data_IF_682869663720
#
_entry.id   IF_682869663720
#
_cell.length_a   1.000
_cell.length_b   1.000
_cell.length_c   1.000
_cell.angle_alpha   90.00
_cell.angle_beta   90.00
_cell.angle_gamma   90.00
#
_symmetry.space_group_name_H-M   'P 1'
#
loop_
_entity.id
_entity.type
_entity.pdbx_description
1 polymer ?
#
# COMPACT_ATOMS: atom_id res chain seq x y z
N UNK A 1 -2.51 -29.77 -65.41
CA UNK A 1 -3.13 -28.76 -64.52
C UNK A 1 -3.03 -27.59 -64.69
N UNK A 2 -4.47 -27.04 -64.26
CA UNK A 2 -5.11 -26.13 -65.23
C UNK A 2 -4.47 -24.88 -64.81
N UNK A 3 -4.10 -23.98 -65.27
CA UNK A 3 -3.64 -22.64 -64.81
C UNK A 3 -5.01 -21.59 -65.01
N UNK A 4 -5.35 -20.98 -63.96
CA UNK A 4 -6.69 -20.44 -63.70
C UNK A 4 -6.11 -18.69 -64.10
N UNK A 5 -4.78 -18.30 -65.11
CA UNK A 5 -3.88 -17.13 -64.64
C UNK A 5 -4.19 -16.53 -66.15
N UNK A 6 -5.07 -17.21 -66.96
CA UNK A 6 -5.14 -17.20 -68.55
C UNK A 6 -6.04 -16.17 -68.61
N UNK A 7 -7.14 -16.02 -67.96
CA UNK A 7 -8.70 -15.67 -68.33
C UNK A 7 -8.75 -14.44 -68.26
N UNK A 8 -8.07 -13.38 -67.96
CA UNK A 8 -8.00 -12.31 -68.05
C UNK A 8 -7.90 -11.30 -69.20
N UNK A 9 -6.97 -12.03 -70.07
CA UNK A 9 -6.30 -11.06 -71.07
C UNK A 9 -6.78 -10.93 -72.49
N UNK A 10 -7.99 -11.63 -72.49
CA UNK A 10 -8.90 -10.92 -73.84
C UNK A 10 -9.95 -10.52 -73.94
N UNK A 11 -10.16 -9.27 -74.54
CA UNK A 11 -10.85 -8.50 -74.96
C UNK A 11 -10.41 -6.60 -75.50
N UNK A 12 -10.63 -6.87 -77.20
CA UNK A 12 -9.81 -5.74 -77.77
C UNK A 12 -10.25 -4.66 -77.52
N UNK A 13 -10.59 -3.92 -76.13
CA UNK A 13 -11.04 -2.53 -76.34
C UNK A 13 -9.87 -1.77 -76.62
N UNK A 14 -10.05 -1.30 -77.28
CA UNK A 14 -9.01 0.09 -78.03
C UNK A 14 -8.76 1.22 -76.93
N UNK A 15 -8.16 1.09 -75.67
CA UNK A 15 -8.42 1.49 -74.77
C UNK A 15 -8.06 3.40 -75.00
N UNK A 16 -8.80 4.30 -74.80
CA UNK A 16 -8.74 5.74 -75.03
C UNK A 16 -7.63 6.29 -74.40
N UNK A 17 -7.11 7.66 -75.48
CA UNK A 17 -6.01 8.22 -75.02
C UNK A 17 -6.27 8.66 -73.50
N UNK A 18 -7.33 8.93 -73.01
CA UNK A 18 -7.83 9.34 -71.55
C UNK A 18 -7.59 8.18 -70.31
N UNK A 19 -8.28 7.09 -70.93
CA UNK A 19 -7.67 5.90 -70.19
C UNK A 19 -6.26 5.06 -70.13
N UNK A 20 -5.14 5.78 -71.05
CA UNK A 20 -3.94 5.30 -70.62
C UNK A 20 -3.13 6.42 -70.18
N UNK A 21 -3.42 7.82 -69.68
CA UNK A 21 -2.87 8.21 -68.96
C UNK A 21 -3.83 8.72 -67.61
N UNK A 22 -4.68 8.53 -67.69
CA UNK A 22 -5.26 8.49 -66.36
C UNK A 22 -4.84 7.36 -65.29
N UNK A 23 -5.15 6.02 -65.65
CA UNK A 23 -5.42 5.49 -64.91
C UNK A 23 -3.55 5.43 -63.91
N UNK A 24 -2.80 5.20 -64.63
CA UNK A 24 -1.26 5.20 -63.89
C UNK A 24 -1.02 6.45 -62.82
N UNK A 25 -1.74 7.73 -63.19
CA UNK A 25 -1.66 8.51 -62.14
C UNK A 25 -2.40 8.53 -61.07
N UNK A 26 -3.91 7.74 -61.30
CA UNK A 26 -4.66 7.27 -60.26
C UNK A 26 -4.13 6.21 -59.52
N UNK A 27 -3.46 5.12 -60.01
CA UNK A 27 -2.78 3.88 -59.30
C UNK A 27 -1.50 4.61 -58.40
N UNK A 28 -0.64 5.28 -59.07
CA UNK A 28 0.00 6.17 -58.51
C UNK A 28 0.04 7.10 -56.91
N UNK A 29 -1.11 7.76 -57.26
CA UNK A 29 -1.69 8.41 -56.40
C UNK A 29 -2.40 7.52 -55.23
N UNK A 30 -2.98 6.13 -56.01
CA UNK A 30 -3.72 5.89 -54.25
C UNK A 30 -2.71 5.16 -53.55
N UNK A 31 -1.13 4.87 -54.80
CA UNK A 31 0.03 3.87 -53.40
C UNK A 31 0.38 4.99 -52.52
N UNK A 32 1.03 5.76 -53.24
CA UNK A 32 1.45 7.21 -52.11
C UNK A 32 0.52 7.33 -50.83
N UNK A 33 -0.70 7.66 -51.51
CA UNK A 33 -1.64 8.34 -49.99
C UNK A 33 -2.10 6.56 -49.58
N UNK A 34 -2.12 5.59 -49.64
CA UNK A 34 -1.87 3.74 -49.03
C UNK A 34 -0.03 4.00 -48.28
N UNK A 35 0.18 4.22 -48.54
CA UNK A 35 1.44 3.89 -48.04
C UNK A 35 2.02 5.12 -46.92
N UNK A 36 1.40 6.46 -47.70
CA UNK A 36 1.94 7.40 -46.41
C UNK A 36 0.80 7.47 -44.78
N UNK A 37 -0.90 6.63 -45.82
CA UNK A 37 -1.85 6.61 -44.41
C UNK A 37 -1.14 5.31 -43.89
N UNK A 38 -0.83 4.12 -44.36
CA UNK A 38 -0.41 2.98 -43.24
C UNK A 38 1.06 3.48 -42.39
N UNK A 39 1.98 4.34 -42.97
CA UNK A 39 3.36 4.76 -42.25
C UNK A 39 2.78 5.71 -41.52
N UNK A 40 2.19 6.32 -41.54
CA UNK A 40 1.46 7.50 -40.33
C UNK A 40 0.40 6.96 -39.20
N UNK A 41 -0.12 6.09 -39.71
CA UNK A 41 -0.65 5.35 -38.39
C UNK A 41 0.23 4.27 -37.64
N UNK A 42 1.09 3.57 -38.85
CA UNK A 42 2.21 2.66 -38.18
C UNK A 42 2.96 3.86 -36.63
N UNK A 43 3.86 5.14 -37.34
CA UNK A 43 4.14 6.05 -36.71
C UNK A 43 3.44 6.70 -35.54
N UNK A 44 1.93 6.82 -35.95
CA UNK A 44 1.05 7.09 -34.74
C UNK A 44 0.96 6.35 -33.80
N UNK A 45 0.91 4.64 -33.48
CA UNK A 45 0.64 3.63 -32.69
C UNK A 45 2.21 4.13 -31.86
N UNK A 46 3.06 3.90 -32.72
CA UNK A 46 4.04 4.37 -31.94
C UNK A 46 4.46 5.52 -31.19
N UNK A 47 4.09 6.36 -31.53
CA UNK A 47 4.34 7.82 -30.88
C UNK A 47 3.74 7.46 -29.12
N UNK A 48 2.13 6.77 -29.48
CA UNK A 48 0.97 6.82 -28.41
C UNK A 48 1.88 5.47 -27.51
N UNK A 49 2.05 4.68 -28.29
CA UNK A 49 2.83 3.49 -27.29
C UNK A 49 3.98 4.19 -26.24
N UNK A 50 4.87 4.47 -26.90
CA UNK A 50 5.67 5.31 -26.52
C UNK A 50 5.65 6.48 -25.01
N UNK A 51 4.88 7.40 -25.16
CA UNK A 51 4.11 8.02 -24.44
C UNK A 51 3.68 7.85 -23.45
N UNK A 52 2.45 5.92 -23.34
CA UNK A 52 2.01 5.34 -22.79
C UNK A 52 2.75 5.03 -21.80
N UNK A 53 4.00 4.43 -21.85
CA UNK A 53 4.87 3.62 -21.93
C UNK A 53 5.92 4.56 -20.22
N UNK A 54 6.48 5.30 -20.73
CA UNK A 54 6.86 6.61 -19.91
C UNK A 54 6.24 7.10 -19.18
N UNK A 55 4.29 7.62 -19.36
CA UNK A 55 3.92 7.60 -18.48
C UNK A 55 3.66 6.75 -17.45
N UNK A 56 3.23 5.69 -17.38
CA UNK A 56 3.39 4.34 -16.79
C UNK A 56 5.01 4.19 -15.96
N UNK A 57 5.56 4.72 -16.44
CA UNK A 57 7.04 4.57 -15.93
C UNK A 57 7.43 5.29 -14.80
N UNK A 58 6.55 7.06 -15.24
CA UNK A 58 6.69 8.03 -14.10
C UNK A 58 5.26 7.91 -12.84
N UNK A 59 4.97 7.14 -13.30
CA UNK A 59 4.29 7.00 -12.35
C UNK A 59 4.25 5.80 -11.38
N UNK A 60 4.72 4.83 -11.63
CA UNK A 60 5.26 3.84 -11.25
C UNK A 60 6.46 4.01 -10.14
N UNK A 61 7.56 4.72 -10.70
CA UNK A 61 8.72 5.77 -10.00
C UNK A 61 8.22 6.76 -8.92
N UNK A 62 6.97 7.15 -8.74
CA UNK A 62 6.22 8.20 -8.05
C UNK A 62 5.52 7.12 -7.45
N UNK A 63 5.03 6.25 -7.16
CA UNK A 63 4.42 5.26 -6.12
C UNK A 63 5.45 4.39 -5.55
N UNK A 64 6.76 3.95 -6.32
CA UNK A 64 7.73 3.67 -5.33
C UNK A 64 8.65 4.51 -4.48
N UNK A 65 8.74 5.59 -5.22
CA UNK A 65 9.08 6.87 -4.01
C UNK A 65 8.60 7.19 -2.57
N UNK A 66 6.83 7.16 -3.33
CA UNK A 66 6.31 7.11 -1.63
C UNK A 66 6.03 6.12 -0.80
N UNK A 67 6.04 5.01 -1.71
CA UNK A 67 5.97 4.04 -0.82
C UNK A 67 7.12 3.53 0.05
N UNK A 68 7.96 4.02 -0.47
CA UNK A 68 10.19 4.52 -0.15
C UNK A 68 9.92 5.29 1.58
N UNK A 69 8.76 6.15 0.99
CA UNK A 69 8.60 7.39 2.24
C UNK A 69 7.64 6.65 3.51
N UNK A 70 6.42 5.62 2.79
CA UNK A 70 5.76 5.09 4.20
C UNK A 70 6.55 4.23 4.68
N UNK A 71 7.41 3.14 3.94
CA UNK A 71 8.21 2.16 4.82
C UNK A 71 9.24 2.04 5.13
N UNK A 72 10.10 3.37 5.21
CA UNK A 72 11.40 3.91 6.00
C UNK A 72 10.86 4.34 7.42
N UNK A 73 9.94 5.40 7.55
CA UNK A 73 9.48 6.39 8.72
C UNK A 73 9.29 5.30 9.59
N UNK A 74 8.26 4.33 9.45
CA UNK A 74 8.68 3.32 10.97
C UNK A 74 10.13 2.64 11.53
N UNK A 75 10.70 2.06 10.76
CA UNK A 75 12.30 1.58 10.96
C UNK A 75 12.69 2.70 11.48
N UNK A 76 12.56 4.20 11.05
CA UNK A 76 13.36 5.05 11.26
C UNK A 76 12.98 5.99 12.95
N UNK A 77 12.06 5.80 13.03
CA UNK A 77 10.93 6.29 14.38
C UNK A 77 11.56 5.03 15.50
N UNK A 78 11.29 3.33 15.16
CA UNK A 78 11.63 2.39 16.20
C UNK A 78 13.57 2.74 16.41
N UNK A 79 14.05 2.71 15.60
CA UNK A 79 15.54 2.69 15.52
C UNK A 79 16.36 4.44 16.20
N UNK A 80 15.22 5.61 16.24
CA UNK A 80 15.99 6.27 16.88
C UNK A 80 15.22 6.50 18.23
N UNK A 81 13.97 5.72 18.83
CA UNK A 81 13.91 5.56 19.99
C UNK A 81 14.41 4.02 20.53
N UNK A 82 14.74 3.62 20.22
CA UNK A 82 15.59 2.50 20.43
C UNK A 82 17.41 3.05 21.05
N UNK A 83 17.87 3.86 20.21
CA UNK A 83 18.53 4.42 20.66
C UNK A 83 18.78 5.51 21.32
N UNK A 84 17.52 6.22 21.66
CA UNK A 84 17.43 6.87 22.73
C UNK A 84 16.73 6.20 24.08
N UNK A 85 16.83 4.97 24.29
CA UNK A 85 16.62 3.98 25.29
C UNK A 85 17.97 3.82 25.86
N UNK A 86 18.72 2.96 24.83
CA UNK A 86 20.31 2.71 25.02
C UNK A 86 20.98 3.75 25.96
N UNK A 87 20.92 5.35 25.55
CA UNK A 87 21.52 6.00 26.41
C UNK A 87 21.07 6.84 27.51
N UNK A 88 20.12 5.94 28.07
CA UNK A 88 18.83 6.28 29.32
C UNK A 88 18.55 7.54 28.40
N UNK A 89 18.17 8.12 27.84
CA UNK A 89 17.45 9.10 27.63
C UNK A 89 15.49 9.43 27.42
N UNK A 90 15.13 7.98 27.31
CA UNK A 90 13.69 7.75 27.29
C UNK A 90 13.44 6.78 28.28
N UNK A 91 12.77 7.01 29.80
CA UNK A 91 12.27 5.94 30.60
C UNK A 91 11.03 5.02 30.33
N UNK A 92 11.45 4.16 30.20
CA UNK A 92 10.62 3.15 29.20
C UNK A 92 9.66 2.81 30.11
N UNK A 93 10.03 3.12 31.42
CA UNK A 93 9.12 2.49 32.89
C UNK A 93 7.93 3.40 33.52
N UNK A 94 8.27 4.80 32.49
CA UNK A 94 7.51 5.50 32.83
C UNK A 94 6.43 6.03 31.03
N UNK A 95 5.74 4.95 31.87
CA UNK A 95 4.45 5.21 30.77
C UNK A 95 3.52 6.18 30.50
N UNK A 96 3.35 7.70 31.66
CA UNK A 96 3.19 8.39 31.19
C UNK A 96 3.88 9.61 30.29
N UNK A 97 5.15 9.29 30.88
CA UNK A 97 5.87 10.00 29.74
C UNK A 97 6.06 9.41 28.30
N UNK A 98 6.09 8.15 28.02
CA UNK A 98 5.93 7.24 26.46
C UNK A 98 5.01 7.61 26.22
N UNK A 99 3.63 7.53 26.48
CA UNK A 99 2.30 8.53 26.20
C UNK A 99 2.62 9.31 25.11
N UNK A 100 2.88 10.88 26.29
CA UNK A 100 3.90 11.77 25.79
C UNK A 100 4.62 11.96 24.42
N UNK A 101 5.69 11.37 24.96
CA UNK A 101 6.55 11.01 23.96
C UNK A 101 6.29 10.62 22.14
N UNK A 102 5.54 9.40 22.58
CA UNK A 102 4.85 8.87 20.80
C UNK A 102 3.75 9.64 20.51
N UNK A 103 3.01 10.09 21.47
CA UNK A 103 1.95 11.29 20.70
C UNK A 103 2.43 12.65 19.95
N UNK A 104 3.47 12.97 20.47
CA UNK A 104 4.40 14.15 19.84
C UNK A 104 5.16 13.59 18.57
N UNK A 105 5.37 12.19 18.38
CA UNK A 105 6.21 11.91 17.74
C UNK A 105 5.45 11.64 16.66
N UNK A 106 3.84 11.25 16.72
CA UNK A 106 3.09 10.85 15.56
C UNK A 106 2.45 12.39 15.04
N UNK A 107 2.98 13.76 15.77
CA UNK A 107 2.16 14.50 15.20
C UNK A 107 3.31 15.18 13.93
N UNK A 108 4.43 14.67 14.17
CA UNK A 108 5.61 14.77 12.95
C UNK A 108 5.39 13.94 11.91
N UNK A 109 5.16 12.30 12.21
CA UNK A 109 5.51 11.19 11.42
C UNK A 109 3.86 11.19 10.80
N UNK A 110 3.21 12.12 9.98
CA UNK A 110 2.05 11.60 9.53
C UNK A 110 1.65 10.75 8.91
N UNK A 111 2.89 9.77 8.08
CA UNK A 111 2.65 8.80 7.26
C UNK A 111 2.70 7.57 8.37
N UNK A 112 2.71 7.38 9.54
CA UNK A 112 2.61 6.42 10.53
C UNK A 112 1.48 6.54 11.07
N UNK A 113 0.82 5.44 11.27
CA UNK A 113 -0.24 5.54 12.01
C UNK A 113 -0.30 5.13 13.84
N UNK A 114 0.66 4.30 13.93
CA UNK A 114 0.99 3.88 15.62
C UNK A 114 2.29 4.41 15.97
N UNK A 115 2.53 4.54 17.02
CA UNK A 115 3.89 4.44 17.35
C UNK A 115 3.90 3.95 19.12
N UNK A 116 4.61 2.85 19.65
CA UNK A 116 4.19 2.39 20.66
C UNK A 116 5.25 1.03 21.15
N UNK A 117 4.98 0.98 22.53
CA UNK A 117 6.15 0.00 23.08
C UNK A 117 5.51 -1.14 24.09
N UNK A 118 5.76 -2.18 23.75
CA UNK A 118 5.39 -2.89 24.83
C UNK A 118 6.76 -3.54 26.12
N UNK A 119 6.56 -4.07 26.65
CA UNK A 119 7.54 -4.62 27.80
C UNK A 119 7.73 -5.80 28.09
N UNK A 120 8.61 -6.39 28.97
CA UNK A 120 8.28 -7.95 29.33
C UNK A 120 7.59 -8.03 30.27
N UNK A 121 6.95 -7.35 30.56
CA UNK A 121 5.66 -7.57 31.80
C UNK A 121 4.14 -7.35 31.29
N UNK A 122 4.24 -7.59 29.76
CA UNK A 122 3.16 -8.02 28.99
C UNK A 122 1.98 -6.42 28.57
N UNK A 123 3.16 -5.35 29.53
CA UNK A 123 2.43 -4.14 29.35
C UNK A 123 2.60 -3.18 28.36
N UNK A 124 1.52 -2.39 28.09
CA UNK A 124 1.53 -1.89 26.45
C UNK A 124 1.06 0.09 26.68
N UNK A 125 1.97 0.20 25.64
CA UNK A 125 1.46 1.89 25.50
C UNK A 125 1.81 2.09 23.93
N UNK A 126 0.71 2.83 23.44
CA UNK A 126 0.81 3.66 22.19
C UNK A 126 0.15 5.17 22.03
N UNK A 127 0.42 5.43 21.02
CA UNK A 127 -0.06 6.47 20.42
C UNK A 127 -0.51 6.48 19.67
N UNK A 128 -2.17 6.36 18.97
CA UNK A 128 -2.28 5.72 17.32
C UNK A 128 -3.35 6.74 16.98
N UNK A 129 -3.31 7.12 15.29
CA UNK A 129 -3.97 8.13 14.36
C UNK A 129 -4.65 7.02 13.97
N UNK A 130 -6.36 7.39 14.29
CA UNK A 130 -7.07 6.21 13.61
C UNK A 130 -7.65 6.93 12.48
N UNK A 131 -8.55 5.98 11.10
CA UNK A 131 -8.87 6.45 10.06
C UNK A 131 -9.48 7.37 9.66
N UNK A 132 -10.17 7.93 10.93
CA UNK A 132 -11.08 8.96 11.59
C UNK A 132 -10.45 10.48 11.91
N UNK A 133 -9.30 10.14 11.76
CA UNK A 133 -8.30 11.26 12.30
C UNK A 133 -8.30 11.66 13.27
N UNK A 134 -8.72 11.07 14.51
CA UNK A 134 -9.07 11.07 16.00
C UNK A 134 -7.51 10.21 16.45
N UNK A 135 -6.49 10.82 17.21
CA UNK A 135 -5.87 10.71 17.92
C UNK A 135 -6.09 10.10 19.20
N UNK A 136 -4.97 8.95 19.46
CA UNK A 136 -6.13 8.36 20.88
C UNK A 136 -4.99 7.44 21.34
N UNK A 137 -4.90 7.41 22.82
CA UNK A 137 -3.78 6.66 23.29
C UNK A 137 -4.14 5.33 23.36
N UNK A 138 -3.50 4.31 23.31
CA UNK A 138 -3.90 2.45 23.84
C UNK A 138 -2.85 1.97 24.90
N UNK A 139 -3.69 1.39 25.91
CA UNK A 139 -2.76 1.15 27.23
C UNK A 139 -3.10 -0.10 27.53
N UNK A 140 -2.67 -1.18 28.15
CA UNK A 140 -3.07 -2.21 28.32
C UNK A 140 -1.37 -2.81 29.49
N UNK A 141 -2.05 -2.79 30.77
CA UNK A 141 -1.03 -3.01 31.69
C UNK A 141 -1.93 -3.28 33.00
N UNK A 142 -1.28 -3.06 34.42
CA UNK A 142 -1.78 -3.87 35.67
C UNK A 142 -2.96 -2.49 35.86
N UNK A 143 -2.75 -1.27 35.57
CA UNK A 143 -3.78 -0.37 35.99
C UNK A 143 -5.27 -0.58 35.50
N UNK A 144 -4.93 -1.46 34.00
CA UNK A 144 -6.49 -2.45 33.19
C UNK A 144 -6.72 -3.15 33.71
N UNK A 145 -6.06 -3.72 34.35
CA UNK A 145 -5.93 -5.51 34.44
C UNK A 145 -5.69 -6.46 33.34
N UNK A 146 -4.65 -5.79 32.45
CA UNK A 146 -4.61 -6.22 30.83
C UNK A 146 -5.44 -6.10 30.07
N UNK A 147 -6.48 -5.19 30.44
CA UNK A 147 -7.29 -5.25 29.24
C UNK A 147 -6.93 -4.15 28.34
N UNK A 148 -6.81 -4.16 27.09
CA UNK A 148 -6.52 -2.99 26.40
C UNK A 148 -7.73 -1.80 26.42
N UNK A 149 -7.28 -0.74 27.02
CA UNK A 149 -8.13 0.08 26.95
C UNK A 149 -7.86 1.20 25.25
N UNK A 150 -8.44 1.56 24.90
CA UNK A 150 -8.46 2.81 23.70
C UNK A 150 -9.09 4.07 24.20
N UNK A 151 -8.17 5.18 24.72
CA UNK A 151 -8.26 6.36 25.35
C UNK A 151 -8.44 7.93 24.32
N UNK A 152 -9.75 8.74 24.62
CA UNK A 152 -9.87 9.96 23.39
C UNK A 152 -8.58 10.62 24.32
N UNK A 153 -8.01 11.61 23.03
CA UNK A 153 -7.02 12.71 23.76
C UNK A 153 -7.93 13.69 23.10
N UNK A 154 -7.27 15.28 23.91
CA UNK A 154 -7.49 16.52 23.64
C UNK A 154 -6.06 16.80 22.83
N UNK A 155 -6.10 18.02 22.36
CA UNK A 155 -4.88 18.69 21.18
C UNK A 155 -3.67 18.39 21.51
N UNK A 156 -3.29 18.43 22.90
CA UNK A 156 -2.08 18.41 23.68
C UNK A 156 -2.11 16.88 24.31
N UNK A 157 -2.95 15.76 23.95
CA UNK A 157 -2.57 14.76 24.19
C UNK A 157 -2.92 14.01 25.00
N UNK A 158 -3.61 14.95 25.88
CA UNK A 158 -3.98 14.46 27.61
C UNK A 158 -5.05 13.80 27.12
N UNK A 159 -5.30 12.56 28.15
CA UNK A 159 -6.56 11.44 27.71
C UNK A 159 -7.83 12.30 28.65
N UNK A 160 -8.88 12.34 27.59
CA UNK A 160 -10.28 13.07 28.21
C UNK A 160 -11.11 11.78 28.69
N UNK A 161 -11.44 10.83 27.74
CA UNK A 161 -12.31 9.32 28.17
C UNK A 161 -12.10 8.17 27.30
N UNK A 162 -12.72 7.64 27.56
CA UNK A 162 -12.51 6.16 27.00
C UNK A 162 -13.46 5.94 25.91
N UNK A 163 -12.97 5.54 24.73
CA UNK A 163 -12.92 5.35 23.65
C UNK A 163 -13.80 3.92 23.14
N UNK A 164 -12.89 3.16 23.65
CA UNK A 164 -12.93 1.45 23.76
C UNK A 164 -12.69 1.01 24.84
N UNK A 165 -13.58 0.17 26.05
CA UNK A 165 -13.41 -0.85 26.71
C UNK A 165 -11.89 -2.12 26.16
N UNK A 166 -12.34 -2.79 25.00
CA UNK A 166 -11.19 -3.64 24.54
C UNK A 166 -11.93 -5.18 25.46
N UNK A 167 -10.49 -6.03 24.91
CA UNK A 167 -10.68 -7.28 25.60
C UNK A 167 -9.27 -7.35 26.63
N UNK A 168 -8.81 -8.48 26.65
CA UNK A 168 -7.99 -8.93 27.62
C UNK A 168 -6.87 -9.21 26.43
N UNK A 169 -5.46 -8.21 26.69
CA UNK A 169 -4.46 -8.17 25.39
C UNK A 169 -2.80 -8.06 26.20
N UNK A 170 -2.93 -9.56 25.46
CA UNK A 170 -1.00 -9.89 26.01
C UNK A 170 -0.74 -9.42 24.83
N UNK A 171 0.44 -8.93 24.64
CA UNK A 171 1.41 -8.51 23.83
C UNK A 171 2.56 -9.73 23.06
N UNK A 172 2.72 -10.96 24.28
CA UNK A 172 3.65 -11.66 23.88
C UNK A 172 2.58 -12.97 23.23
N UNK A 173 1.49 -12.77 22.82
CA UNK A 173 0.92 -13.71 21.95
C UNK A 173 0.76 -13.07 21.15
N UNK A 174 0.91 -11.85 20.56
CA UNK A 174 1.76 -11.24 18.88
C UNK A 174 2.87 -11.16 18.37
N UNK A 175 2.62 -11.42 17.01
CA UNK A 175 3.63 -12.12 16.03
C UNK A 175 4.76 -11.10 16.15
N UNK A 176 4.30 -9.64 15.95
CA UNK A 176 5.35 -8.20 15.95
C UNK A 176 5.93 -8.48 17.43
N UNK A 177 6.01 -8.83 18.62
CA UNK A 177 6.27 -9.18 19.86
C UNK A 177 7.11 -9.83 19.52
N UNK A 178 6.55 -11.37 19.31
CA UNK A 178 7.48 -12.61 19.63
C UNK A 178 8.68 -12.69 18.22
N UNK A 179 8.09 -12.44 17.13
CA UNK A 179 9.04 -12.32 16.34
C UNK A 179 10.56 -11.36 16.03
N UNK A 180 10.12 -10.61 16.13
CA UNK A 180 10.97 -9.68 16.73
C UNK A 180 11.96 -10.12 17.87
N UNK A 181 11.32 -10.93 19.01
CA UNK A 181 12.61 -10.62 19.91
C UNK A 181 13.83 -12.30 19.51
N UNK A 182 12.73 -13.08 18.73
CA UNK A 182 13.15 -14.04 18.36
C UNK A 182 14.46 -13.97 17.06
N UNK A 183 14.40 -12.68 16.51
CA UNK A 183 15.10 -12.49 15.42
C UNK A 183 16.35 -11.30 15.60
N UNK A 184 16.13 -10.60 17.10
CA UNK A 184 16.69 -10.00 17.62
C UNK A 184 16.98 -8.27 16.66
N UNK A 185 16.47 -8.25 15.89
CA UNK A 185 16.99 -7.35 15.11
C UNK A 185 15.38 -6.49 14.60
N UNK A 186 15.43 -5.64 13.99
CA UNK A 186 14.14 -4.95 13.52
C UNK A 186 13.44 -5.90 11.82
N UNK A 187 12.58 -5.77 12.26
CA UNK A 187 11.36 -6.31 11.59
C UNK A 187 10.36 -6.06 11.20
N UNK A 188 9.55 -6.66 10.10
CA UNK A 188 8.47 -6.12 9.61
C UNK A 188 7.45 -7.41 9.47
N UNK A 189 6.17 -7.03 10.44
CA UNK A 189 5.09 -8.09 10.88
C UNK A 189 4.91 -8.78 9.23
N UNK A 190 3.92 -9.65 8.92
CA UNK A 190 2.54 -9.80 7.91
C UNK A 190 1.87 -8.72 8.06
N UNK A 191 0.83 -8.53 7.12
CA UNK A 191 -0.39 -7.92 7.06
C UNK A 191 -0.69 -8.02 7.90
N UNK A 192 -1.61 -7.76 9.08
CA UNK A 192 -2.70 -7.85 10.24
C UNK A 192 -4.03 -7.09 10.43
N UNK A 193 -5.14 -7.84 10.32
CA UNK A 193 -6.39 -6.65 10.36
C UNK A 193 -5.96 -6.02 12.03
N UNK A 194 -6.10 -4.41 12.51
CA UNK A 194 -5.94 -3.72 13.63
C UNK A 194 -7.15 -4.17 14.02
N UNK A 195 -7.33 -4.31 15.42
CA UNK A 195 -8.06 -4.67 16.77
C UNK A 195 -9.65 -4.17 16.35
N UNK A 196 -9.46 -2.87 15.91
CA UNK A 196 -11.28 -2.33 15.36
C UNK A 196 -11.84 -3.16 14.53
N UNK A 197 -11.09 -4.03 13.82
CA UNK A 197 -11.70 -4.55 12.31
C UNK A 197 -11.55 -3.87 11.05
N UNK A 198 -11.55 -2.37 11.14
CA UNK A 198 -11.77 -2.04 9.91
C UNK A 198 -10.61 -1.54 9.08
N UNK A 199 -9.56 -1.89 9.04
CA UNK A 199 -8.21 -1.78 8.60
C UNK A 199 -7.49 -2.84 8.48
N UNK A 200 -6.24 -2.99 7.35
CA UNK A 200 -5.75 -3.45 7.81
C UNK A 200 -3.59 -2.97 7.79
N UNK A 201 -3.32 -3.40 8.89
CA UNK A 201 -1.79 -3.06 9.22
C UNK A 201 -0.64 -3.82 8.90
N UNK A 202 0.62 -3.04 8.83
CA UNK A 202 1.53 -3.47 8.64
C UNK A 202 2.37 -2.92 9.99
N UNK A 203 3.53 -3.53 10.67
CA UNK A 203 4.17 -3.33 11.92
C UNK A 203 5.52 -3.20 11.81
N UNK A 204 6.37 -2.46 11.49
CA UNK A 204 7.78 -2.30 11.85
C UNK A 204 8.13 -2.16 13.75
N UNK A 205 8.99 -3.49 13.37
CA UNK A 205 9.47 -4.13 15.09
C UNK A 205 10.42 -4.38 15.48
N UNK A 206 11.05 -3.26 16.29
CA UNK A 206 12.18 -3.42 17.00
C UNK A 206 12.45 -4.04 18.46
N UNK A 207 13.35 -4.78 18.30
CA UNK A 207 13.78 -5.01 20.06
C UNK A 207 14.69 -3.47 20.65
N UNK A 208 14.37 -3.31 21.59
CA UNK A 208 14.81 -2.27 22.26
C UNK A 208 15.98 -2.94 23.72
N UNK A 209 17.04 -2.87 23.77
CA UNK A 209 17.89 -2.72 24.65
C UNK A 209 18.61 -1.78 25.46
N UNK A 210 18.51 -1.75 26.81
CA UNK A 210 19.27 -0.25 28.02
C UNK A 210 21.14 -0.54 27.35
N UNK A 211 21.49 0.33 27.96
CA UNK A 211 23.08 0.46 27.87
C UNK A 211 23.69 -1.32 27.89
N UNK A 212 23.15 -1.61 28.71
CA UNK A 212 23.98 -3.19 29.30
C UNK A 212 23.71 -4.15 28.87
N UNK A 213 23.01 -3.63 27.42
CA UNK A 213 22.27 -4.91 26.75
C UNK A 213 21.40 -5.58 26.94
N UNK A 214 20.45 -5.52 28.02
CA UNK A 214 19.82 -6.72 28.24
C UNK A 214 17.94 -5.79 27.68
N UNK A 215 17.35 -7.05 26.97
CA UNK A 215 16.30 -6.51 26.47
C UNK A 215 15.05 -6.05 27.63
N UNK A 216 14.66 -5.03 26.79
CA UNK A 216 13.30 -4.15 27.93
C UNK A 216 12.27 -4.33 27.03
N UNK A 217 12.25 -4.90 26.24
CA UNK A 217 10.93 -5.05 25.47
C UNK A 217 10.87 -4.69 23.66
N UNK A 218 9.75 -4.45 23.22
CA UNK A 218 9.58 -4.00 22.10
C UNK A 218 9.14 -3.19 21.30
N UNK A 219 10.08 -2.03 20.55
CA UNK A 219 9.10 -1.05 19.74
C UNK A 219 8.39 -1.39 18.78
N UNK A 220 7.12 -0.64 18.67
CA UNK A 220 6.26 -0.86 17.61
C UNK A 220 5.78 0.40 16.91
N UNK A 221 6.01 0.19 15.51
CA UNK A 221 5.23 1.37 14.82
C UNK A 221 4.77 1.17 13.55
N UNK A 222 3.65 1.09 13.39
CA UNK A 222 2.62 0.48 12.35
C UNK A 222 2.10 1.62 10.93
N UNK A 223 1.82 1.18 10.01
CA UNK A 223 1.43 1.55 8.92
C UNK A 223 -0.32 1.10 8.74
N UNK A 224 -1.30 1.85 8.51
CA UNK A 224 -2.06 1.71 8.16
C UNK A 224 -2.05 1.27 6.54
N UNK A 225 -2.60 0.45 5.96
CA UNK A 225 -3.02 0.81 4.72
C UNK A 225 -3.67 1.12 3.99
N UNK A 226 -4.75 1.64 4.50
CA UNK A 226 -5.79 2.32 4.00
C UNK A 226 -5.10 3.81 3.29
N UNK A 227 -3.85 4.29 4.44
CA UNK A 227 -3.48 5.75 3.99
C UNK A 227 -2.70 5.58 2.46
N UNK A 228 -1.67 4.58 1.91
CA UNK A 228 -1.61 4.16 0.37
C UNK A 228 -2.87 4.15 0.20
N UNK A 229 -3.67 3.54 0.39
CA UNK A 229 -4.79 2.91 -0.50
C UNK A 229 -5.54 4.56 -1.25
N UNK A 230 -5.34 4.88 -0.11
CA UNK A 230 -5.89 6.82 -0.28
C UNK A 230 -4.95 7.32 -1.49
N UNK A 231 -3.40 7.37 -0.89
CA UNK A 231 -2.64 7.94 -2.11
C UNK A 231 -2.91 7.51 -3.61
N UNK A 232 -3.22 6.19 -3.66
CA UNK A 232 -2.91 5.20 -5.16
C UNK A 232 -4.61 6.14 -5.48
N UNK A 233 -5.44 6.39 -5.02
CA UNK A 233 -6.42 6.95 -5.62
C UNK A 233 -6.51 8.55 -5.96
N UNK A 234 -5.92 8.81 -5.34
CA UNK A 234 -5.53 10.12 -5.57
C UNK A 234 -4.18 10.45 -6.87
N UNK A 235 -4.41 9.09 -7.28
CA UNK A 235 -2.87 9.54 -8.59
C UNK A 235 -3.99 9.28 -9.73
N UNK A 236 -3.35 11.14 -10.65
CA UNK A 236 -4.05 10.65 -12.04
C UNK A 236 -3.51 9.69 -13.11
N UNK A 237 -4.13 8.89 -13.30
CA UNK A 237 -3.75 7.35 -14.54
C UNK A 237 -4.45 6.99 -15.50
N UNK A 238 -4.49 8.35 -16.27
CA UNK A 238 -5.35 8.50 -17.52
C UNK A 238 -7.52 8.65 -17.32
N UNK A 239 -7.73 7.86 -18.00
CA UNK A 239 -9.33 7.88 -17.84
C UNK A 239 -9.98 6.56 -17.39
N UNK A 240 -9.08 5.72 -17.10
CA UNK A 240 -9.18 4.13 -16.73
C UNK A 240 -8.44 3.50 -16.35
N UNK A 241 -6.75 4.15 -16.07
CA UNK A 241 -5.95 2.88 -15.27
C UNK A 241 -5.98 2.82 -14.14
N UNK A 242 -5.46 1.80 -13.54
CA UNK A 242 -5.76 1.56 -12.01
C UNK A 242 -4.29 1.80 -11.31
N UNK A 243 -3.89 1.67 -10.28
CA UNK A 243 -2.78 1.72 -9.23
C UNK A 243 -3.55 0.54 -8.35
N UNK A 244 -2.27 -0.70 -7.92
CA UNK A 244 -2.44 -1.17 -6.67
C UNK A 244 -1.08 -1.48 -6.36
N UNK A 245 -1.06 -2.27 -5.42
CA UNK A 245 0.09 -2.99 -4.59
C UNK A 245 0.14 -4.32 -4.04
N UNK A 246 1.22 -5.24 -4.30
CA UNK A 246 0.62 -6.83 -4.08
C UNK A 246 1.87 -7.21 -2.65
N UNK A 247 1.54 -7.73 -1.96
CA UNK A 247 2.85 -8.13 -0.71
C UNK A 247 3.49 -9.32 -1.65
N UNK A 248 4.82 -9.29 -2.39
CA UNK A 248 5.70 -10.06 -2.91
C UNK A 248 5.34 -11.72 -2.26
N UNK A 249 5.62 -11.35 -1.23
CA UNK A 249 5.80 -13.37 -0.65
C UNK A 249 4.24 -13.87 -0.02
N UNK A 250 2.97 -13.05 -0.21
CA UNK A 250 2.18 -13.93 0.13
C UNK A 250 1.11 -13.75 -0.96
N UNK A 251 0.96 -12.66 -1.91
CA UNK A 251 0.55 -12.32 -2.62
C UNK A 251 -1.14 -11.75 -2.92
N UNK A 252 -0.70 -11.03 -1.38
CA UNK A 252 -1.69 -10.55 -0.59
C UNK A 252 -2.30 -8.90 -1.35
N UNK A 253 -3.51 -8.66 -1.58
CA UNK A 253 -3.54 -7.26 -1.97
C UNK A 253 -3.52 -6.12 -0.95
N UNK A 254 -2.44 -5.17 -0.80
CA UNK A 254 -2.07 -3.90 0.00
C UNK A 254 -2.77 -2.73 -0.08
N UNK A 255 -3.22 -2.42 -1.11
CA UNK A 255 -3.41 -1.48 -1.29
C UNK A 255 -4.14 -1.09 -2.94
N UNK A 256 -5.14 -0.78 -3.22
CA UNK A 256 -5.90 -0.34 -4.81
C UNK A 256 -6.32 0.91 -5.15
N UNK A 257 -6.12 1.61 -6.19
CA UNK A 257 -6.82 2.86 -6.17
C UNK A 257 -8.22 3.06 -6.72
N UNK A 258 -9.00 1.59 -6.85
CA UNK A 258 -10.18 1.83 -7.17
C UNK A 258 -10.93 1.59 -5.17
N UNK A 259 -12.46 1.57 -5.57
CA UNK A 259 -13.13 1.79 -4.02
C UNK A 259 -12.83 0.30 -3.23
N UNK A 260 -12.47 -0.76 -4.13
CA UNK A 260 -12.23 -2.15 -3.49
C UNK A 260 -11.58 -2.24 -2.01
N UNK A 261 -11.94 -2.31 -1.06
CA UNK A 261 -11.23 -2.89 0.48
C UNK A 261 -10.80 -4.13 0.58
N UNK A 262 -8.80 -4.16 0.72
CA UNK A 262 -8.11 -4.65 0.77
C UNK A 262 -8.19 -6.02 1.72
N UNK A 263 -8.99 -6.17 2.06
CA UNK A 263 -10.00 -7.46 2.54
C UNK A 263 -11.08 -7.58 2.61
N UNK A 264 -11.50 -8.96 2.79
CA UNK A 264 -13.22 -8.87 3.03
C UNK A 264 -13.70 -8.96 4.44
N UNK A 265 -14.99 -8.55 4.88
CA UNK A 265 -15.50 -8.67 6.13
C UNK A 265 -16.39 -9.76 6.18
N UNK A 266 -16.26 -10.32 6.82
CA UNK A 266 -16.92 -11.49 8.10
C UNK A 266 -17.78 -10.92 9.15
N UNK A 267 -19.21 -10.56 9.34
CA UNK A 267 -19.49 -9.60 10.57
C UNK A 267 -19.65 -10.55 11.33
N UNK A 268 -20.20 -12.08 10.59
CA UNK A 268 -21.27 -12.95 11.45
C UNK A 268 -20.43 -13.78 12.36
N UNK A 269 -19.33 -14.16 12.48
CA UNK A 269 -18.69 -14.81 12.84
C UNK A 269 -17.73 -14.74 14.14
N UNK A 270 -17.23 -13.63 14.50
CA UNK A 270 -16.31 -12.85 15.77
C UNK A 270 -17.11 -12.35 16.60
N UNK A 271 -16.73 -12.70 18.02
CA UNK A 271 -16.77 -11.66 18.69
C UNK A 271 -15.55 -10.93 19.19
N UNK A 272 -14.30 -11.12 18.27
CA UNK A 272 -13.56 -9.86 17.59
C UNK A 272 -13.30 -9.29 16.91
N UNK A 273 -13.39 -8.07 16.94
CA UNK A 273 -13.55 -7.34 15.80
C UNK A 273 -12.51 -7.08 15.22
N UNK A 274 -10.97 -7.82 15.61
CA UNK A 274 -9.64 -8.02 14.29
C UNK A 274 -10.21 -9.00 13.16
N UNK A 275 -11.05 -10.42 13.76
CA UNK A 275 -11.53 -11.24 13.51
C UNK A 275 -12.48 -11.45 12.08
N UNK A 276 -13.03 -9.97 12.40
CA UNK A 276 -14.10 -9.57 11.33
C UNK A 276 -13.91 -9.29 9.84
N UNK A 277 -12.27 -9.42 9.62
CA UNK A 277 -12.15 -8.76 8.37
C UNK A 277 -11.05 -9.96 8.05
N UNK A 278 -10.72 -10.27 6.97
CA UNK A 278 -9.74 -11.21 6.62
C UNK A 278 -8.65 -10.66 5.06
N UNK A 279 -7.86 -10.77 5.07
CA UNK A 279 -6.77 -9.97 3.88
C UNK A 279 -7.22 -11.00 2.87
N UNK A 280 -7.24 -10.45 1.75
CA UNK A 280 -7.33 -11.68 0.31
C UNK A 280 -5.94 -11.58 -0.54
N UNK A 281 -5.76 -12.76 -1.76
CA UNK A 281 -4.81 -12.32 -2.78
C UNK A 281 -5.47 -11.40 -3.97
N UNK A 282 -4.85 -10.81 -4.16
CA UNK A 282 -4.55 -9.91 -5.43
C UNK A 282 -5.78 -10.81 -6.76
N UNK A 283 -5.29 -11.97 -7.07
CA UNK A 283 -6.20 -12.75 -7.86
C UNK A 283 -7.91 -12.67 -7.48
N UNK A 284 -8.13 -12.81 -6.21
CA UNK A 284 -9.64 -12.69 -5.35
C UNK A 284 -9.91 -11.55 -5.62
N UNK A 285 -9.52 -10.39 -5.84
CA UNK A 285 -10.45 -9.09 -6.33
C UNK A 285 -10.96 -9.15 -7.08
N UNK A 286 -12.20 -8.46 -6.95
CA UNK A 286 -13.18 -8.02 -7.65
C UNK A 286 -13.37 -7.08 -8.71
N UNK A 287 -12.14 -6.15 -8.81
CA UNK A 287 -11.67 -6.06 -10.08
C UNK A 287 -10.65 -6.55 -10.74
N UNK A 288 -11.18 -6.45 -12.26
CA UNK A 288 -11.06 -7.38 -13.28
C UNK A 288 -9.52 -7.26 -13.52
N UNK A 289 -8.75 -5.90 -13.55
CA UNK A 289 -7.43 -5.51 -13.97
C UNK A 289 -6.93 -5.88 -13.04
N UNK A 290 -7.12 -5.89 -11.58
CA UNK A 290 -6.53 -6.34 -10.44
C UNK A 290 -5.86 -7.73 -10.64
N UNK A 291 -7.13 -8.49 -10.86
CA UNK A 291 -7.03 -10.46 -11.24
C UNK A 291 -6.40 -10.89 -12.25
N UNK A 292 -5.55 -10.08 -13.01
CA UNK A 292 -5.15 -10.79 -14.28
C UNK A 292 -3.17 -10.24 -13.81
N UNK A 293 -3.18 -10.28 -12.48
CA UNK A 293 -1.75 -10.36 -12.09
C UNK A 293 -1.14 -11.36 -11.64
#
# INVERSE_FOLDING_TARGET
KISYLQYFLSLPVKPSLRTVLIIPFILQILAVVSLTGYLSFKNGQKAVNNIATRLLSEISQRVQQNLHTFLEAPQQINQNNANTIKIDQLNIQDFPILEKYFFEQLKVFNQVSLIGFANKNKEFISAEIFPDGSLTIRASGKSTKYNLRTYTTNKQGTRTGIKDFGKPYDTQRRNWYNKAIAEERSMWSEIYPHNSGIALYIAASQPAYDKQGNLQGVLLSNLNLSKIGTFLQNLKIGKTGISFIVERQSGKLVATSTNEKPFRSNKLESQLAENRIKPFLAIDSNDKQTQFT
#
